data_IF_267465481331
#
_entry.id   IF_267465481331
#
_cell.length_a   1.000
_cell.length_b   1.000
_cell.length_c   1.000
_cell.angle_alpha   90.00
_cell.angle_beta   90.00
_cell.angle_gamma   90.00
#
_symmetry.space_group_name_H-M   'P 1'
#
loop_
_entity.id
_entity.type
_entity.pdbx_description
1 polymer ?
#
# COMPACT_ATOMS: atom_id res chain seq x y z
N UNK A 1 -0.04 7.49 5.29
CA UNK A 1 1.21 6.36 5.98
C UNK A 1 0.74 4.98 5.05
N UNK A 2 1.43 4.66 4.02
CA UNK A 2 1.60 3.71 3.06
C UNK A 2 1.83 2.54 3.57
N UNK A 3 0.98 1.50 2.87
CA UNK A 3 0.70 -0.11 3.03
C UNK A 3 2.19 -0.45 2.20
N UNK A 4 2.74 -1.37 2.59
CA UNK A 4 3.91 -2.17 1.79
C UNK A 4 2.80 -3.61 1.23
N UNK A 5 1.98 -3.91 1.79
CA UNK A 5 0.61 -4.51 1.09
C UNK A 5 -0.50 -4.04 1.82
N UNK A 6 -1.28 -3.40 0.69
CA UNK A 6 -2.61 -3.44 0.86
C UNK A 6 -3.55 -4.35 1.63
N UNK A 7 -3.95 -3.75 3.11
CA UNK A 7 -4.51 -4.43 3.99
C UNK A 7 -5.66 -5.01 3.82
N UNK A 8 -6.28 -4.17 2.88
CA UNK A 8 -8.42 -4.85 2.29
C UNK A 8 -8.81 -5.54 3.31
N UNK A 9 -8.84 -4.58 4.20
CA UNK A 9 -9.92 -5.27 5.31
C UNK A 9 -9.29 -5.72 6.51
N UNK A 10 -7.88 -5.76 6.34
CA UNK A 10 -7.38 -7.17 7.27
C UNK A 10 -6.65 -5.99 8.39
N UNK A 11 -7.41 -5.76 9.62
CA UNK A 11 -7.21 -5.52 10.64
C UNK A 11 -5.83 -5.30 11.03
N UNK A 12 -5.03 -6.61 11.27
CA UNK A 12 -3.88 -6.79 11.11
C UNK A 12 -2.90 -6.65 10.25
N UNK A 13 -2.96 -6.47 9.43
CA UNK A 13 -2.24 -5.96 8.01
C UNK A 13 -2.54 -4.12 8.33
N UNK A 14 -3.23 -3.68 9.04
CA UNK A 14 -3.76 -2.13 9.17
C UNK A 14 -2.70 -1.98 10.25
N UNK A 15 -2.60 -2.67 11.27
CA UNK A 15 -1.77 -2.96 12.24
C UNK A 15 -0.35 -2.62 12.52
N UNK A 16 0.01 -3.56 11.30
CA UNK A 16 1.17 -4.26 11.12
C UNK A 16 2.16 -3.12 11.25
N UNK A 17 2.75 -2.52 12.19
CA UNK A 17 3.96 -1.35 11.65
C UNK A 17 5.30 -2.01 10.91
N UNK A 18 5.60 -3.45 10.67
CA UNK A 18 6.47 -3.88 9.35
C UNK A 18 5.54 -3.64 8.43
N UNK A 19 4.32 -3.57 7.70
CA UNK A 19 3.50 -3.44 6.49
C UNK A 19 3.78 -1.55 6.73
N UNK A 20 4.36 -0.92 7.49
CA UNK A 20 4.11 0.55 7.14
C UNK A 20 5.39 1.42 6.38
N UNK A 21 5.14 1.55 4.96
CA UNK A 21 6.18 2.36 5.00
C UNK A 21 6.34 3.92 5.00
N UNK A 22 6.99 4.47 5.33
CA UNK A 22 7.58 6.17 5.28
C UNK A 22 7.80 6.49 3.79
N UNK A 23 7.17 6.96 3.06
CA UNK A 23 7.28 7.92 1.70
C UNK A 23 7.07 9.12 1.94
N UNK A 24 7.80 9.54 1.41
CA UNK A 24 7.54 10.85 0.44
C UNK A 24 6.60 10.88 -0.08
N UNK A 25 5.57 12.46 -0.16
CA UNK A 25 4.44 12.75 -1.10
C UNK A 25 4.39 12.59 -2.56
N UNK A 26 5.49 12.80 -3.15
CA UNK A 26 6.15 12.03 -4.60
C UNK A 26 6.06 10.60 -4.98
N UNK A 27 6.89 10.39 -3.71
CA UNK A 27 6.97 9.19 -3.72
C UNK A 27 5.81 8.05 -3.59
N UNK A 28 5.02 8.70 -2.91
CA UNK A 28 3.47 7.93 -2.81
C UNK A 28 2.84 8.09 -3.87
N UNK A 29 2.50 9.20 -4.32
CA UNK A 29 1.48 9.59 -5.31
C UNK A 29 1.74 9.20 -6.95
N UNK A 30 3.37 8.47 -6.84
CA UNK A 30 4.03 7.95 -8.01
C UNK A 30 3.69 6.64 -8.16
N UNK A 31 3.75 5.49 -6.53
CA UNK A 31 3.80 4.55 -6.40
C UNK A 31 1.80 4.51 -6.40
N UNK A 32 0.96 5.39 -6.35
CA UNK A 32 -0.36 4.97 -6.44
C UNK A 32 -0.94 4.98 -7.76
N UNK A 33 -0.10 5.51 -8.85
CA UNK A 33 -0.32 5.78 -10.01
C UNK A 33 0.05 4.88 -10.91
N UNK A 34 0.88 3.96 -10.14
CA UNK A 34 1.74 2.79 -10.94
C UNK A 34 1.43 1.34 -10.54
N UNK A 35 0.86 1.30 -8.98
CA UNK A 35 0.45 0.04 -8.46
C UNK A 35 -1.21 -0.38 -7.98
N UNK A 36 -1.67 0.90 -7.58
CA UNK A 36 -2.90 0.79 -7.20
C UNK A 36 -3.74 0.81 -8.10
N UNK A 37 -3.15 1.87 -9.52
CA UNK A 37 -4.32 1.34 -10.75
C UNK A 37 -4.54 0.00 -10.97
N UNK A 38 -3.48 -0.53 -11.48
CA UNK A 38 -2.87 -1.93 -12.15
C UNK A 38 -3.03 -3.02 -11.06
N UNK A 39 -3.80 -2.84 -9.42
CA UNK A 39 -4.21 -4.32 -9.26
C UNK A 39 -4.21 -5.50 -9.61
N UNK A 40 -3.46 -6.15 -10.21
CA UNK A 40 -3.83 -7.18 -11.20
C UNK A 40 -4.08 -8.22 -9.87
N UNK A 41 -5.71 -8.35 -10.05
CA UNK A 41 -6.23 -9.77 -8.95
C UNK A 41 -6.19 -10.69 -9.90
N UNK A 42 -4.48 -11.82 -9.86
CA UNK A 42 -4.92 -13.21 -10.10
C UNK A 42 -5.90 -13.88 -8.92
N UNK A 43 -6.74 -14.24 -9.16
CA UNK A 43 -7.41 -15.25 -8.49
C UNK A 43 -7.06 -16.65 -8.52
#
# INVERSE_FOLDING_TARGET
>A
MDHIKAHRGDQVLFWDQSNWQPLCKKCHDKKTRTADQFQEYSY
#
